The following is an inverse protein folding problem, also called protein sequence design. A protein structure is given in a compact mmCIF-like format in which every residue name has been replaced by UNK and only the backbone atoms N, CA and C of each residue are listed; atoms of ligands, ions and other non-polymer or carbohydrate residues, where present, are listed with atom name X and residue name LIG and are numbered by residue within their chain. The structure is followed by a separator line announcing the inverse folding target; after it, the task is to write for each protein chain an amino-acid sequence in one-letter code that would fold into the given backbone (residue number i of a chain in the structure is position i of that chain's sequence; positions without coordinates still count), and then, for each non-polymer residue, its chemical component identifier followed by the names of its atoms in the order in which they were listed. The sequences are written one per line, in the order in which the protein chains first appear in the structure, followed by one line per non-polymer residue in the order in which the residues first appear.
data_IF_948977460300
#
_entry.id   IF_948977460300
#
_cell.length_a   1.000
_cell.length_b   1.000
_cell.length_c   1.000
_cell.angle_alpha   90.00
_cell.angle_beta   90.00
_cell.angle_gamma   90.00
#
_symmetry.space_group_name_H-M   'P 1'
#
loop_
_entity.id
_entity.type
_entity.pdbx_description
1 polymer ?
#
# COMPACT_ATOMS: atom_id res chain seq x y z
N UNK A 1 -42.10 3.19 -8.09
CA UNK A 1 -41.84 3.15 -7.11
C UNK A 1 -40.16 2.63 -7.17
N UNK A 2 -39.38 2.46 -8.26
CA UNK A 2 -37.92 2.13 -8.58
C UNK A 2 -37.34 2.67 -9.64
N UNK A 3 -37.87 4.42 -9.86
CA UNK A 3 -37.31 5.42 -10.29
C UNK A 3 -36.60 6.69 -9.98
N UNK A 4 -37.38 6.60 -8.47
CA UNK A 4 -37.06 7.81 -8.09
C UNK A 4 -35.77 7.93 -6.85
N UNK A 5 -35.14 7.22 -6.66
CA UNK A 5 -34.21 6.96 -6.04
C UNK A 5 -32.81 7.01 -6.57
N UNK A 6 -32.35 7.09 -7.89
CA UNK A 6 -31.09 7.11 -8.83
C UNK A 6 -30.71 8.90 -9.20
N UNK A 7 -32.23 9.38 -8.93
CA UNK A 7 -32.01 10.71 -9.74
C UNK A 7 -31.71 12.10 -8.41
N UNK A 8 -31.73 11.63 -7.29
CA UNK A 8 -31.33 12.33 -6.15
C UNK A 8 -29.83 12.34 -5.57
N UNK A 9 -29.69 11.16 -6.28
CA UNK A 9 -28.01 10.83 -5.79
C UNK A 9 -27.41 11.31 -7.48
N UNK A 10 -28.08 11.55 -8.36
CA UNK A 10 -27.33 11.88 -9.59
C UNK A 10 -27.49 13.45 -9.64
N UNK A 11 -28.76 14.02 -9.38
CA UNK A 11 -28.61 15.57 -8.87
C UNK A 11 -27.19 16.58 -7.57
N UNK A 12 -27.26 15.41 -6.98
CA UNK A 12 -26.41 15.82 -6.08
C UNK A 12 -25.33 15.58 -6.60
N UNK A 13 -24.99 15.03 -7.31
CA UNK A 13 -23.47 14.73 -8.31
C UNK A 13 -22.90 15.77 -8.62
N UNK A 14 -23.91 17.41 -9.14
CA UNK A 14 -23.47 18.27 -10.08
C UNK A 14 -22.76 18.98 -9.23
N UNK A 15 -23.08 19.11 -7.65
CA UNK A 15 -22.20 20.13 -6.90
C UNK A 15 -20.81 19.50 -5.94
N UNK A 16 -20.45 18.07 -5.99
CA UNK A 16 -19.03 17.74 -5.51
C UNK A 16 -18.91 16.52 -6.30
N UNK A 17 -19.12 16.42 -7.52
CA UNK A 17 -19.09 15.13 -8.51
C UNK A 17 -17.73 14.29 -8.27
N UNK A 18 -16.92 15.21 -8.84
CA UNK A 18 -15.25 14.58 -9.26
C UNK A 18 -14.43 13.65 -7.94
N UNK A 19 -14.38 14.62 -6.71
CA UNK A 19 -14.12 13.73 -5.60
C UNK A 19 -15.04 12.66 -5.03
N UNK A 20 -16.27 12.35 -5.51
CA UNK A 20 -17.09 11.49 -4.97
C UNK A 20 -17.05 10.49 -6.36
N UNK A 21 -16.95 10.56 -7.63
CA UNK A 21 -16.53 9.79 -8.58
C UNK A 21 -15.25 9.45 -8.76
N UNK A 22 -14.05 10.06 -8.45
CA UNK A 22 -12.85 9.72 -8.33
C UNK A 22 -12.61 8.16 -7.14
N UNK A 23 -13.64 8.73 -5.75
CA UNK A 23 -13.75 7.68 -5.19
C UNK A 23 -14.68 6.45 -5.73
N UNK A 24 -15.35 6.66 -6.14
CA UNK A 24 -16.33 5.43 -7.09
C UNK A 24 -15.52 4.63 -7.74
N UNK A 25 -14.71 5.26 -8.76
CA UNK A 25 -13.77 4.85 -9.47
C UNK A 25 -12.73 4.15 -8.96
N UNK A 26 -11.60 4.57 -8.14
CA UNK A 26 -11.35 3.85 -7.65
C UNK A 26 -11.72 2.36 -6.79
N UNK A 27 -12.59 2.65 -5.81
CA UNK A 27 -13.40 1.46 -4.82
C UNK A 27 -13.64 0.44 -6.71
N UNK A 28 -14.36 0.42 -7.47
CA UNK A 28 -14.13 -0.35 -8.62
C UNK A 28 -12.63 -1.18 -9.39
N UNK A 29 -11.86 -0.04 -9.33
CA UNK A 29 -10.96 -0.54 -10.02
C UNK A 29 -10.12 -1.09 -9.13
N UNK A 30 -10.40 -1.09 -7.60
CA UNK A 30 -9.12 -1.90 -6.56
C UNK A 30 -7.70 -0.88 -6.45
N UNK A 31 -7.76 0.02 -7.00
CA UNK A 31 -6.53 0.76 -7.11
C UNK A 31 -6.38 1.43 -6.05
N UNK A 32 -5.25 1.52 -5.17
CA UNK A 32 -4.30 2.71 -4.57
C UNK A 32 -4.64 3.84 -5.34
N UNK A 33 -5.85 5.03 -4.60
CA UNK A 33 -5.97 6.08 -5.22
C UNK A 33 -4.18 6.74 -5.08
N UNK A 34 -3.85 7.64 -6.64
CA UNK A 34 -2.85 8.06 -6.75
C UNK A 34 -2.83 9.76 -5.43
N UNK A 35 -1.66 9.75 -5.12
CA UNK A 35 -1.82 11.05 -4.22
C UNK A 35 -2.53 12.51 -4.11
N UNK A 36 -2.24 12.73 -5.92
CA UNK A 36 -3.27 13.71 -6.71
C UNK A 36 -4.78 13.64 -6.25
N UNK A 37 -5.20 12.32 -6.17
CA UNK A 37 -6.23 11.96 -5.52
C UNK A 37 -6.79 11.73 -4.08
N UNK A 38 -6.21 11.65 -3.28
CA UNK A 38 -5.86 11.74 -2.27
C UNK A 38 -6.52 12.77 -1.47
N UNK A 39 -5.39 13.76 -2.41
CA UNK A 39 -5.71 15.04 -1.93
C UNK A 39 -6.60 15.93 -2.38
N UNK A 40 -7.59 15.43 -3.49
CA UNK A 40 -8.72 16.04 -4.03
C UNK A 40 -9.64 15.48 -3.18
N UNK A 41 -9.34 14.54 -2.46
CA UNK A 41 -10.60 13.60 -1.58
C UNK A 41 -10.97 14.32 -0.24
N UNK A 42 -9.25 14.42 -0.27
CA UNK A 42 -9.20 15.06 1.10
C UNK A 42 -10.22 16.39 1.39
N UNK A 43 -9.85 17.02 0.21
CA UNK A 43 -10.18 18.66 0.02
C UNK A 43 -12.09 18.72 -0.09
N UNK A 44 -12.01 17.84 -0.71
CA UNK A 44 -13.94 17.70 -1.16
C UNK A 44 -14.42 17.33 0.06
N UNK A 45 -13.84 15.95 0.93
CA UNK A 45 -15.08 15.95 2.36
C UNK A 45 -14.77 17.10 3.28
N UNK A 46 -13.72 17.97 3.33
CA UNK A 46 -13.20 18.78 4.47
C UNK A 46 -14.66 19.87 3.68
N UNK A 47 -14.86 19.93 2.63
CA UNK A 47 -15.65 20.79 2.29
C UNK A 47 -17.04 20.64 2.69
N UNK A 48 -17.64 19.00 2.31
CA UNK A 48 -19.33 18.24 2.01
C UNK A 48 -19.22 18.40 3.59
N UNK A 49 -18.29 17.95 4.69
CA UNK A 49 -18.99 17.54 5.99
C UNK A 49 -19.89 18.32 6.68
N UNK A 50 -19.11 19.93 6.74
CA UNK A 50 -20.03 20.95 7.52
C UNK A 50 -21.10 21.43 6.74
N UNK A 51 -21.79 21.21 5.73
CA UNK A 51 -22.74 21.66 4.89
C UNK A 51 -23.62 20.43 4.84
N UNK A 52 -23.41 19.07 5.49
CA UNK A 52 -24.15 18.06 5.52
C UNK A 52 -25.06 18.36 7.00
N UNK A 53 -26.37 18.37 6.93
CA UNK A 53 -27.62 18.03 8.20
C UNK A 53 -26.77 16.81 9.03
N UNK A 54 -27.14 17.42 10.16
CA UNK A 54 -26.24 16.15 11.45
C UNK A 54 -27.51 15.07 11.22
N UNK A 55 -28.40 14.84 11.02
CA UNK A 55 -29.12 13.48 9.87
C UNK A 55 -28.94 12.92 9.01
N UNK A 56 -28.02 13.70 8.37
CA UNK A 56 -28.20 12.82 6.92
C UNK A 56 -27.59 11.47 6.57
N UNK A 57 -28.05 10.92 6.30
CA UNK A 57 -27.78 9.40 6.32
C UNK A 57 -26.02 9.60 5.58
N UNK A 58 -26.07 10.90 4.61
CA UNK A 58 -24.84 10.45 4.12
C UNK A 58 -23.29 11.11 5.62
N UNK A 59 -23.70 11.88 6.35
CA UNK A 59 -22.95 11.24 6.98
C UNK A 59 -22.20 10.31 7.75
N UNK A 60 -22.43 9.08 7.45
CA UNK A 60 -21.75 7.71 8.11
C UNK A 60 -21.04 7.44 6.85
N UNK A 61 -21.61 8.02 5.75
CA UNK A 61 -20.48 7.19 4.33
C UNK A 61 -19.39 8.12 4.08
N UNK A 62 -19.79 9.26 4.74
CA UNK A 62 -18.26 10.49 4.62
C UNK A 62 -17.67 10.76 5.84
N UNK A 63 -18.02 10.23 6.75
CA UNK A 63 -16.94 9.84 7.90
C UNK A 63 -16.43 8.67 7.33
N UNK A 64 -16.82 7.76 7.16
CA UNK A 64 -16.00 6.35 6.68
C UNK A 64 -15.22 6.89 5.78
N UNK A 65 -15.33 7.90 4.78
CA UNK A 65 -14.59 8.32 3.23
C UNK A 65 -13.45 9.17 3.88
N UNK A 66 -13.57 9.98 5.24
CA UNK A 66 -12.45 10.65 6.05
C UNK A 66 -12.03 9.75 6.92
N UNK A 67 -12.16 8.78 7.27
CA UNK A 67 -11.44 7.87 7.87
C UNK A 67 -10.42 7.12 7.21
N UNK A 68 -11.45 6.31 5.67
CA UNK A 68 -10.20 5.84 4.76
C UNK A 68 -9.01 7.00 3.78
N UNK A 69 -9.81 8.08 3.35
CA UNK A 69 -8.71 8.69 2.77
C UNK A 69 -7.34 9.57 4.14
N UNK A 70 -7.88 9.58 5.20
CA UNK A 70 -6.69 9.62 6.43
C UNK A 70 -6.00 8.32 6.48
N UNK A 71 -6.22 7.10 6.00
CA UNK A 71 -5.60 6.02 5.86
C UNK A 71 -4.85 5.74 4.72
N UNK A 72 -4.79 6.34 4.03
CA UNK A 72 -4.48 6.35 2.51
C UNK A 72 -2.76 6.86 3.17
N UNK A 73 -1.57 6.24 3.39
CA UNK A 73 -0.29 6.68 3.22
C UNK A 73 -0.14 7.01 1.40
N UNK A 74 0.44 8.07 1.16
CA UNK A 74 0.62 8.76 -0.06
C UNK A 74 2.19 8.55 -0.11
N UNK A 75 2.54 8.64 -1.26
CA UNK A 75 4.05 8.68 -1.55
C UNK A 75 4.26 9.77 -1.31
N UNK A 76 5.26 10.60 -0.27
CA UNK A 76 5.96 12.03 -0.13
C UNK A 76 5.56 11.69 1.20
N UNK A 77 4.75 10.81 1.82
CA UNK A 77 4.20 10.52 3.32
C UNK A 77 5.55 9.59 3.90
N UNK A 78 5.83 9.70 5.14
CA UNK A 78 6.51 8.52 6.27
C UNK A 78 5.38 7.23 6.36
N UNK A 79 5.84 5.92 5.99
CA UNK A 79 5.40 4.50 5.66
C UNK A 79 5.73 5.14 7.43
N UNK A 80 3.95 4.36 8.11
CA UNK A 80 3.70 3.99 9.33
C UNK A 80 4.14 2.84 9.17
N UNK A 81 5.30 3.27 10.64
CA UNK A 81 6.17 2.25 11.08
C UNK A 81 5.56 1.25 11.99
N UNK A 82 5.87 -0.03 12.32
CA UNK A 82 5.44 -1.23 12.48
C UNK A 82 6.35 -1.91 13.09
N UNK A 83 5.56 -3.05 14.25
CA UNK A 83 6.30 -4.14 14.93
C UNK A 83 5.96 -5.54 14.09
N UNK A 84 6.80 -6.17 12.88
CA UNK A 84 6.45 -7.30 12.50
C UNK A 84 7.86 -7.88 12.87
N UNK A 85 7.40 -9.73 12.74
CA UNK A 85 8.43 -10.15 13.16
C UNK A 85 9.09 -11.01 11.93
N UNK A 86 10.46 -11.42 12.29
CA UNK A 86 11.00 -12.08 10.54
C UNK A 86 10.68 -13.84 10.94
N UNK A 87 10.32 -14.40 10.17
CA UNK A 87 10.20 -15.50 10.01
C UNK A 87 10.72 -16.73 11.23
N UNK A 88 12.00 -16.58 11.83
CA UNK A 88 12.53 -17.03 13.53
C UNK A 88 12.09 -16.38 14.38
N UNK A 89 10.60 -15.77 14.08
CA UNK A 89 10.27 -14.64 15.00
C UNK A 89 10.66 -13.91 15.87
N UNK A 90 11.53 -13.12 15.62
CA UNK A 90 12.36 -12.31 16.09
C UNK A 90 11.49 -10.79 15.72
N UNK A 91 11.17 -10.26 16.66
CA UNK A 91 10.55 -8.49 16.24
C UNK A 91 11.79 -8.01 15.55
N UNK A 92 10.93 -7.14 14.56
CA UNK A 92 11.61 -6.06 13.52
C UNK A 92 10.78 -4.62 13.48
N UNK A 93 11.70 -3.80 12.67
CA UNK A 93 10.68 -2.44 13.05
C UNK A 93 11.22 -1.56 11.29
N UNK A 94 10.51 -0.68 10.72
CA UNK A 94 11.11 -0.05 9.38
C UNK A 94 12.73 0.75 9.78
N UNK A 95 12.30 1.34 11.49
CA UNK A 95 13.72 1.77 11.67
C UNK A 95 14.80 1.05 11.70
N UNK A 96 14.98 -0.13 11.61
CA UNK A 96 16.13 -1.52 11.85
C UNK A 96 16.77 -1.50 10.12
N UNK A 97 16.15 -0.87 9.35
CA UNK A 97 16.51 -0.45 7.47
C UNK A 97 16.60 0.83 7.79
N UNK A 98 16.77 1.61 8.51
CA UNK A 98 17.08 3.15 8.10
C UNK A 98 18.54 3.37 7.54
N UNK A 99 19.04 4.52 6.44
CA UNK A 99 19.92 4.16 5.96
C UNK A 99 19.56 3.74 4.65
N UNK A 100 18.86 2.58 4.64
CA UNK A 100 18.47 1.71 3.19
C UNK A 100 17.35 1.94 2.62
N UNK A 101 17.59 2.29 1.63
CA UNK A 101 16.47 2.20 0.57
C UNK A 101 15.70 0.83 0.15
N UNK A 102 14.59 0.53 0.81
CA UNK A 102 13.64 -0.77 1.37
C UNK A 102 12.65 -0.83 -0.73
N UNK A 103 12.76 -1.95 -1.01
CA UNK A 103 11.69 -2.12 -1.67
C UNK A 103 11.15 -3.51 -1.06
N UNK A 104 9.86 -2.63 -0.29
CA UNK A 104 8.76 -3.87 0.27
C UNK A 104 7.82 -4.85 -1.26
N UNK A 105 7.78 -6.15 -0.73
CA UNK A 105 7.14 -6.77 -1.77
C UNK A 105 6.18 -7.65 -0.49
N UNK A 106 4.72 -7.13 -0.82
CA UNK A 106 3.86 -7.73 0.41
C UNK A 106 2.96 -9.00 -0.21
N UNK A 107 3.27 -10.31 0.05
CA UNK A 107 2.98 -11.01 -0.82
C UNK A 107 2.64 -12.42 -0.15
N UNK A 108 2.13 -13.94 -0.72
CA UNK A 108 1.55 -14.71 -0.19
C UNK A 108 2.14 -16.02 -1.06
N UNK A 109 2.36 -17.04 -0.38
CA UNK A 109 2.94 -18.49 -0.96
C UNK A 109 1.51 -18.77 -2.10
N UNK A 110 0.31 -18.57 -1.63
CA UNK A 110 -0.64 -19.16 -2.64
C UNK A 110 -1.06 -17.99 -4.04
N UNK A 111 -0.35 -17.05 -4.37
CA UNK A 111 -0.80 -15.85 -4.76
C UNK A 111 -0.09 -16.18 -5.43
N UNK A 112 0.09 -16.70 -6.99
CA UNK A 112 0.22 -16.72 -8.56
C UNK A 112 1.23 -15.69 -8.98
N UNK A 113 0.17 -14.92 -9.30
CA UNK A 113 1.06 -13.17 -9.54
C UNK A 113 2.46 -12.90 -8.99
N UNK A 114 2.25 -13.43 -7.39
CA UNK A 114 3.77 -12.90 -6.50
C UNK A 114 4.61 -13.62 -7.06
N UNK A 115 4.43 -15.32 -7.24
CA UNK A 115 5.00 -15.75 -7.36
C UNK A 115 5.87 -15.66 -9.05
N UNK A 116 5.17 -14.93 -9.96
CA UNK A 116 5.59 -15.28 -11.12
C UNK A 116 6.70 -13.59 -11.40
N UNK A 117 6.07 -13.18 -10.25
CA UNK A 117 7.07 -11.55 -10.19
C UNK A 117 8.49 -12.10 -9.49
N UNK A 118 8.70 -13.25 -8.82
CA UNK A 118 10.16 -13.60 -8.13
C UNK A 118 11.19 -13.01 -9.39
N UNK A 119 11.09 -13.68 -10.39
CA UNK A 119 12.11 -13.25 -11.47
C UNK A 119 12.30 -12.09 -11.52
N UNK A 120 11.75 -11.34 -11.40
CA UNK A 120 12.20 -10.29 -11.66
C UNK A 120 12.62 -9.30 -10.45
N UNK A 121 11.83 -9.53 -9.25
CA UNK A 121 12.70 -8.94 -8.00
C UNK A 121 14.21 -9.57 -7.87
N UNK A 122 14.34 -11.37 -7.64
CA UNK A 122 15.69 -10.88 -8.23
C UNK A 122 16.33 -10.57 -9.22
N UNK A 123 15.95 -10.07 -10.02
CA UNK A 123 17.26 -9.56 -10.72
C UNK A 123 17.08 -7.79 -9.88
N UNK A 124 16.20 -7.43 -9.76
CA UNK A 124 16.87 -5.50 -9.24
C UNK A 124 17.33 -6.08 -7.60
N UNK A 125 17.35 -7.52 -7.07
CA UNK A 125 17.67 -7.19 -5.82
C UNK A 125 19.55 -7.64 -6.14
N UNK A 126 19.53 -8.28 -7.51
CA UNK A 126 21.09 -8.72 -7.63
C UNK A 126 21.91 -7.39 -8.35
N UNK A 127 20.85 -6.68 -9.28
CA UNK A 127 21.34 -5.26 -9.85
C UNK A 127 21.83 -4.24 -8.84
N UNK A 128 21.08 -3.99 -7.45
CA UNK A 128 21.52 -3.03 -6.14
C UNK A 128 22.57 -3.84 -5.39
N UNK A 129 22.91 -5.42 -5.65
CA UNK A 129 23.73 -5.59 -4.46
C UNK A 129 24.95 -4.64 -4.33
N UNK A 130 25.20 -5.04 -3.08
CA UNK A 130 26.68 -3.93 -2.94
C UNK A 130 26.04 -2.34 -2.07
N UNK A 131 25.28 -2.27 -2.93
CA UNK A 131 24.59 -0.75 -2.56
C UNK A 131 23.81 -0.61 -1.23
N UNK A 132 23.64 0.89 -0.81
CA UNK A 132 22.82 0.77 0.56
C UNK A 132 20.96 0.63 -0.14
N UNK A 133 20.55 -0.56 -0.78
CA UNK A 133 19.39 -0.64 -1.32
C UNK A 133 19.38 -2.48 -0.44
N UNK A 134 18.08 -2.69 -0.19
CA UNK A 134 17.82 -4.59 0.33
C UNK A 134 16.23 -4.00 -0.25
N UNK A 135 15.87 -5.82 -0.28
CA UNK A 135 14.29 -6.05 -0.73
C UNK A 135 13.89 -6.48 1.08
N UNK A 136 12.65 -6.01 0.96
CA UNK A 136 11.86 -6.49 2.54
C UNK A 136 10.36 -7.50 1.60
N UNK A 137 10.74 -8.72 1.92
CA UNK A 137 9.85 -9.61 1.47
C UNK A 137 8.73 -9.62 3.05
N UNK A 138 7.32 -9.21 2.61
CA UNK A 138 6.57 -9.26 4.07
C UNK A 138 5.43 -10.20 3.41
N UNK A 139 5.26 -11.41 4.24
CA UNK A 139 4.37 -12.33 3.57
C UNK A 139 3.01 -12.34 4.69
N UNK A 140 1.88 -12.37 3.87
CA UNK A 140 0.88 -12.27 4.02
C UNK A 140 0.35 -14.31 4.72
N UNK A 141 0.38 -15.01 4.52
CA UNK A 141 0.48 -16.24 4.85
C UNK A 141 -0.22 -16.75 5.95
N UNK A 142 -1.05 -17.44 6.26
CA UNK A 142 -1.57 -17.28 7.80
C UNK A 142 -0.29 -17.82 8.69
N UNK A 143 0.59 -18.50 8.15
CA UNK A 143 1.98 -19.22 8.74
C UNK A 143 2.79 -18.98 8.61
N UNK A 144 4.14 -18.79 9.44
CA UNK A 144 5.41 -18.26 9.09
C UNK A 144 5.94 -19.11 8.70
N UNK A 145 5.40 -20.95 8.90
CA UNK A 145 5.82 -22.03 8.64
C UNK A 145 5.47 -22.46 7.04
N UNK A 146 4.41 -21.95 6.13
CA UNK A 146 4.17 -22.58 5.21
C UNK A 146 4.94 -20.96 4.01
N UNK A 147 6.06 -20.17 4.50
CA UNK A 147 6.56 -19.54 4.19
C UNK A 147 7.91 -20.16 4.28
N UNK A 148 8.11 -20.35 5.23
CA UNK A 148 9.80 -21.45 5.17
C UNK A 148 9.92 -23.27 4.59
N UNK A 149 8.92 -23.18 4.35
CA UNK A 149 8.94 -24.51 3.67
C UNK A 149 8.97 -23.68 1.43
N UNK A 150 8.17 -22.76 1.48
CA UNK A 150 8.46 -22.23 0.29
C UNK A 150 9.85 -21.46 0.18
N UNK A 151 10.33 -21.56 0.88
CA UNK A 151 11.75 -20.60 1.03
C UNK A 151 12.86 -21.82 0.71
N UNK A 152 12.85 -23.00 1.43
CA UNK A 152 13.72 -24.34 1.15
C UNK A 152 13.57 -24.63 -0.16
N UNK A 153 12.82 -24.64 -1.20
CA UNK A 153 13.25 -24.48 -2.55
C UNK A 153 13.38 -23.63 -3.54
N UNK A 154 12.44 -22.12 -2.82
CA UNK A 154 13.28 -20.62 -3.55
C UNK A 154 13.95 -20.04 -2.88
N UNK A 155 14.90 -19.87 -3.58
CA UNK A 155 16.28 -18.96 -2.61
C UNK A 155 16.05 -17.56 -2.89
N UNK A 156 15.48 -16.86 -1.75
CA UNK A 156 15.37 -15.67 -1.75
C UNK A 156 15.98 -15.11 -0.87
N UNK A 157 17.51 -14.13 -1.06
CA UNK A 157 18.76 -14.38 0.44
C UNK A 157 18.52 -12.86 0.69
N UNK A 158 17.34 -12.35 1.14
CA UNK A 158 17.07 -10.93 2.00
C UNK A 158 16.04 -11.16 2.78
N UNK A 159 15.76 -10.41 3.46
CA UNK A 159 14.85 -10.07 5.00
C UNK A 159 13.35 -10.61 4.76
N UNK A 160 13.14 -11.25 5.08
CA UNK A 160 11.67 -11.86 5.03
C UNK A 160 10.62 -11.70 6.34
N UNK A 161 9.83 -11.24 6.50
CA UNK A 161 8.82 -10.60 7.42
C UNK A 161 7.60 -11.52 7.27
N UNK A 162 7.21 -11.95 8.45
CA UNK A 162 5.62 -12.60 8.68
C UNK A 162 4.59 -11.80 9.10
N UNK A 163 3.52 -11.37 8.99
CA UNK A 163 2.85 -10.46 8.94
C UNK A 163 0.95 -11.19 9.33
N UNK A 164 0.81 -12.08 8.06
CA UNK A 164 -0.65 -12.58 7.68
C UNK A 164 -1.83 -11.46 7.67
N UNK A 165 -2.91 -11.93 6.94
CA UNK A 165 -3.44 -10.99 5.91
C UNK A 165 -4.63 -10.30 7.21
N UNK A 166 -4.75 -10.55 8.47
CA UNK A 166 -5.35 -9.92 9.28
C UNK A 166 -4.79 -9.12 10.01
N UNK A 167 -3.29 -8.81 10.27
CA UNK A 167 -2.49 -7.97 11.28
C UNK A 167 -2.44 -6.77 11.18
N UNK A 168 -2.53 -6.18 12.03
CA UNK A 168 -2.11 -4.83 12.31
C UNK A 168 -1.31 -3.84 11.27
N UNK A 169 -0.27 -4.64 10.88
CA UNK A 169 0.60 -4.10 9.90
C UNK A 169 -0.05 -4.25 8.25
N UNK A 170 -1.09 -5.45 8.24
CA UNK A 170 -1.55 -5.30 7.23
C UNK A 170 -2.44 -3.86 6.59
N UNK A 171 -3.42 -3.81 8.12
CA UNK A 171 -4.16 -2.23 8.01
C UNK A 171 -3.63 -1.21 8.11
N UNK A 172 -2.42 -1.41 8.71
CA UNK A 172 -1.93 0.04 9.08
C UNK A 172 -1.27 0.76 7.43
N UNK A 173 -0.94 -0.56 6.94
CA UNK A 173 0.11 0.13 5.54
C UNK A 173 -1.31 -0.16 4.29
N UNK A 174 -2.42 -0.38 4.69
CA UNK A 174 -3.35 -0.75 3.95
C UNK A 174 -3.22 -1.12 2.39
N UNK A 175 -3.22 -2.57 2.91
CA UNK A 175 -3.07 -3.98 1.56
C UNK A 175 -4.46 -3.93 1.46
N UNK A 176 -4.89 -3.80 0.46
CA UNK A 176 -5.92 -4.40 -0.08
C UNK A 176 -5.80 -5.77 -1.65
N UNK A 177 -4.46 -6.06 -1.95
CA UNK A 177 -4.16 -7.11 -3.03
C UNK A 177 -2.85 -7.31 -2.83
N UNK A 178 -2.49 -8.34 -3.52
CA UNK A 178 -1.54 -9.09 -3.37
C UNK A 178 -0.86 -9.39 -5.43
N UNK A 179 0.09 -8.73 -5.91
CA UNK A 179 1.08 -8.57 -4.75
C UNK A 179 1.25 -7.01 -4.31
N UNK A 180 1.35 -6.26 -3.70
CA UNK A 180 1.83 -5.12 -3.69
C UNK A 180 3.16 -4.51 -2.67
N UNK A 181 3.67 -3.67 -3.75
CA UNK A 181 5.00 -3.11 -3.59
C UNK A 181 5.08 -1.52 -3.35
N UNK A 182 5.93 -1.58 -2.36
CA UNK A 182 6.48 -0.27 -1.76
C UNK A 182 7.71 0.23 -1.56
N UNK A 183 7.81 1.17 -2.27
CA UNK A 183 9.22 1.66 -2.33
C UNK A 183 9.88 2.66 -0.75
N UNK A 184 10.58 2.51 -0.16
CA UNK A 184 10.85 3.45 0.58
C UNK A 184 12.57 4.16 0.34
N UNK A 185 12.74 5.57 0.74
CA UNK A 185 13.69 5.75 1.50
C UNK A 185 14.49 5.98 2.15
N UNK A 186 15.88 5.69 2.02
CA UNK A 186 17.06 6.09 3.30
C UNK A 186 16.14 6.61 4.46
N UNK A 187 15.33 7.38 4.90
CA UNK A 187 14.89 7.89 5.89
C UNK A 187 12.88 7.90 6.20
N UNK A 188 12.65 6.56 5.24
CA UNK A 188 11.47 6.04 5.63
C UNK A 188 10.04 6.49 4.86
N UNK A 189 10.61 7.63 3.86
CA UNK A 189 9.40 8.46 3.15
C UNK A 189 8.92 7.33 1.79
N UNK A 190 7.92 7.20 2.15
CA UNK A 190 7.39 6.16 0.91
C UNK A 190 7.40 6.77 -0.46
N UNK A 191 7.90 7.00 -1.21
CA UNK A 191 8.97 6.76 -3.08
C UNK A 191 7.57 6.25 -3.53
N UNK A 192 7.24 5.02 -3.99
CA UNK A 192 6.53 4.28 -4.71
C UNK A 192 5.48 3.43 -3.91
N UNK A 193 4.41 2.93 -4.74
CA UNK A 193 3.65 1.76 -4.03
C UNK A 193 2.64 1.59 -5.62
N UNK A 194 2.46 0.03 -6.05
CA UNK A 194 1.77 -0.28 -6.54
C UNK A 194 1.70 -2.20 -6.37
N UNK A 195 0.63 -2.81 -7.30
CA UNK A 195 0.40 -3.66 -7.40
C UNK A 195 1.79 -4.56 -8.77
N UNK A 196 2.22 -3.73 -9.09
CA UNK A 196 3.72 -4.30 -10.06
C UNK A 196 4.76 -3.37 -9.91
N UNK A 197 5.51 -4.31 -9.77
CA UNK A 197 7.65 -3.86 -9.63
C UNK A 197 7.41 -3.28 -11.21
N UNK A 198 7.70 -1.79 -11.18
CA UNK A 198 7.37 -0.82 -12.49
C UNK A 198 9.01 -0.32 -12.93
N UNK A 199 9.05 0.19 -13.81
CA UNK A 199 10.41 0.62 -14.09
C UNK A 199 10.91 1.29 -13.54
N UNK A 200 9.52 2.85 -13.79
CA UNK A 200 9.59 3.43 -12.42
C UNK A 200 10.00 3.23 -11.19
N UNK A 201 9.49 2.40 -10.42
CA UNK A 201 9.83 2.02 -9.32
C UNK A 201 11.92 1.68 -9.59
N UNK A 202 12.17 1.09 -10.50
CA UNK A 202 13.54 0.93 -10.26
C UNK A 202 14.48 2.32 -10.65
N UNK A 203 13.79 2.80 -11.15
CA UNK A 203 14.60 4.30 -11.55
C UNK A 203 14.46 5.03 -10.44
N UNK A 204 13.37 4.63 -9.58
CA UNK A 204 13.29 5.62 -8.05
C UNK A 204 14.77 5.22 -7.02
N UNK A 205 14.97 3.91 -6.84
CA UNK A 205 15.92 3.26 -6.40
C UNK A 205 17.19 3.53 -7.11
N UNK A 206 18.03 4.01 -8.27
CA UNK A 206 18.75 4.14 -8.27
C UNK A 206 19.04 5.62 -7.90
N UNK A 207 17.86 6.71 -8.13
CA UNK A 207 17.72 8.03 -7.67
C UNK A 207 17.82 8.15 -6.57
N UNK A 208 17.65 7.38 -5.39
CA UNK A 208 17.91 7.73 -3.92
C UNK A 208 18.65 7.11 -3.42
N UNK A 209 19.91 5.67 -3.93
CA UNK A 209 21.17 5.49 -3.55
C UNK A 209 21.74 6.28 -2.97
N UNK A 210 22.52 5.87 -1.46
CA UNK A 210 23.73 6.87 -1.49
C UNK A 210 24.40 6.78 -2.45
N UNK A 211 25.58 7.87 -2.62
CA UNK A 211 26.54 7.77 -3.31
C UNK A 211 27.68 7.26 -2.14
N UNK A 212 28.34 6.30 -2.39
CA UNK A 212 29.40 5.94 -1.22
C UNK A 212 30.31 6.23 -2.29
#
# INVERSE_FOLDING_TARGET
VVKFKLATVYEKQERWGLAYANYARALREQMSLPSQMVASAQEGLSRIRPNLDPDDPLIAEVENMRKYVASVVNVGDQLPDVTAKTLEGVEQTLEDFKGKVVLIDVWATWCGPCIAGLPKLREVAKKFEGTNFTVLSVSADDKAETVKEFLEEEELPWDHWHIGATSETHQKWNIRGYPTYMLISTDGTLLARGHSLTEEMIQQIEQNLIQI
#
